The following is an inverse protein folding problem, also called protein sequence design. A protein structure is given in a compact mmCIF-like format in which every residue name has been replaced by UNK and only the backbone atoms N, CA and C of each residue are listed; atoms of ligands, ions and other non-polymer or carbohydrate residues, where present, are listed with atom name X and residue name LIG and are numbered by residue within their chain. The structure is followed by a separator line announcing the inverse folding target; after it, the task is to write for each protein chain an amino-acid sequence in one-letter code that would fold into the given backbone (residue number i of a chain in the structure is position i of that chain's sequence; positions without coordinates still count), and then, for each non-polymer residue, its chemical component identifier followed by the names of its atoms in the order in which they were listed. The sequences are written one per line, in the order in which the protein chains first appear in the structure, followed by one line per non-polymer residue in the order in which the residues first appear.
data_IF_225113440157
#
_entry.id   IF_225113440157
#
_cell.length_a   1.000
_cell.length_b   1.000
_cell.length_c   1.000
_cell.angle_alpha   90.00
_cell.angle_beta   90.00
_cell.angle_gamma   90.00
#
_symmetry.space_group_name_H-M   'P 1'
#
loop_
_entity.id
_entity.type
_entity.pdbx_description
1 polymer ?
#
# COMPACT_ATOMS: atom_id res chain seq x y z
N UNK A 1 -3.52 10.80 6.55
CA UNK A 1 -2.36 10.76 6.58
C UNK A 1 -1.46 10.33 5.46
N UNK A 2 -0.67 11.67 4.98
CA UNK A 2 0.40 11.04 3.62
C UNK A 2 1.15 10.74 4.10
N UNK A 3 1.04 9.08 3.01
CA UNK A 3 2.26 8.28 2.94
C UNK A 3 3.07 8.42 1.48
N UNK A 4 4.15 8.81 1.07
CA UNK A 4 4.56 8.67 -0.14
C UNK A 4 5.42 7.39 0.01
N UNK A 5 4.82 6.81 -1.59
CA UNK A 5 5.46 5.35 -1.97
C UNK A 5 6.44 6.06 -3.27
N UNK A 6 7.25 4.85 -3.80
CA UNK A 6 7.37 4.79 -5.20
C UNK A 6 6.90 5.14 -6.11
N UNK A 7 5.66 4.79 -5.92
CA UNK A 7 4.63 4.97 -7.48
C UNK A 7 3.85 6.28 -7.28
N UNK A 8 3.67 7.34 -5.66
CA UNK A 8 3.12 8.18 -5.52
C UNK A 8 2.93 8.09 -4.34
N UNK A 9 1.55 9.37 -3.90
CA UNK A 9 1.21 9.30 -2.65
C UNK A 9 -0.08 8.93 -2.29
N UNK A 10 -0.19 8.21 -1.19
CA UNK A 10 -1.45 7.74 -0.27
C UNK A 10 -1.58 8.31 1.16
N UNK A 11 -3.02 8.58 1.01
CA UNK A 11 -3.79 9.09 2.09
C UNK A 11 -4.24 7.85 2.77
N UNK A 12 -3.90 7.40 3.76
CA UNK A 12 -3.94 6.40 4.77
C UNK A 12 -4.56 6.90 6.02
N UNK A 13 -5.96 5.97 5.97
CA UNK A 13 -7.18 6.47 7.13
C UNK A 13 -8.21 5.14 6.76
N UNK A 14 -8.99 5.19 7.49
CA UNK A 14 -9.84 3.63 7.59
C UNK A 14 -10.67 3.63 6.66
N UNK A 15 -10.72 2.71 6.01
CA UNK A 15 -11.90 2.58 5.11
C UNK A 15 -11.19 2.88 3.40
N UNK A 16 -9.10 3.48 3.43
CA UNK A 16 -8.77 3.58 2.60
C UNK A 16 -8.54 3.00 1.58
N UNK A 17 -8.51 2.66 0.38
CA UNK A 17 -7.78 1.71 -0.07
C UNK A 17 -6.52 1.48 -1.29
N UNK A 18 -5.61 0.36 -1.12
CA UNK A 18 -4.44 0.73 -2.05
C UNK A 18 -4.40 -0.89 -2.68
N UNK A 19 -3.08 -0.32 -3.20
CA UNK A 19 -2.65 -1.91 -3.74
C UNK A 19 -1.53 -2.65 -3.43
N UNK A 20 -1.11 -4.19 -3.39
CA UNK A 20 0.03 -4.46 -3.14
C UNK A 20 0.28 -5.34 -4.48
N UNK A 21 1.28 -5.07 -5.59
CA UNK A 21 1.60 -6.15 -6.45
C UNK A 21 3.05 -6.86 -6.14
N UNK A 22 2.88 -8.20 -6.37
CA UNK A 22 3.96 -8.83 -6.88
C UNK A 22 4.17 -9.14 -8.27
N UNK A 23 5.38 -9.18 -8.39
CA UNK A 23 5.80 -9.19 -9.73
C UNK A 23 5.71 -8.06 -10.40
N UNK A 24 5.08 -8.24 -11.78
CA UNK A 24 4.59 -7.24 -12.84
C UNK A 24 2.68 -7.44 -12.97
N UNK A 25 2.52 -6.17 -13.07
CA UNK A 25 1.29 -5.65 -13.47
C UNK A 25 1.22 -6.35 -14.86
N UNK A 26 2.50 -6.20 -15.49
CA UNK A 26 1.88 -6.25 -17.15
C UNK A 26 2.26 -7.91 -17.33
N UNK A 27 2.58 -8.37 -16.58
CA UNK A 27 3.24 -9.74 -16.50
C UNK A 27 2.40 -10.99 -15.31
N UNK A 28 0.76 -11.07 -15.57
CA UNK A 28 0.57 -11.92 -14.62
C UNK A 28 1.02 -12.03 -13.40
N UNK A 29 1.53 -11.04 -12.59
CA UNK A 29 1.84 -10.50 -11.71
C UNK A 29 0.59 -10.67 -10.32
N UNK A 30 0.85 -10.64 -9.27
CA UNK A 30 -0.51 -10.74 -8.23
C UNK A 30 -0.92 -9.03 -7.76
N UNK A 31 -1.97 -9.09 -8.07
CA UNK A 31 -2.33 -7.54 -7.28
C UNK A 31 -3.29 -7.61 -6.12
N UNK A 32 -3.19 -7.64 -5.07
CA UNK A 32 -3.96 -7.51 -4.05
C UNK A 32 -4.62 -6.41 -3.76
N UNK A 33 -5.64 -5.95 -3.07
CA UNK A 33 -6.68 -4.84 -3.03
C UNK A 33 -6.42 -4.62 -1.27
N UNK A 34 -6.43 -3.56 -0.62
CA UNK A 34 -6.02 -3.67 0.39
C UNK A 34 -6.74 -2.68 1.01
N UNK A 35 -8.22 -2.65 2.06
CA UNK A 35 -8.64 -1.61 2.87
C UNK A 35 -7.91 -1.78 4.13
N UNK A 36 -7.59 -0.29 4.69
CA UNK A 36 -6.85 -0.01 5.66
C UNK A 36 -8.13 -0.08 6.97
N UNK A 37 -7.91 -0.76 8.03
CA UNK A 37 -8.52 -0.69 9.32
C UNK A 37 -8.15 -0.68 10.51
N UNK A 38 -7.02 -0.06 10.33
CA UNK A 38 -6.66 0.69 11.21
C UNK A 38 -5.97 1.86 10.87
N UNK A 39 -5.87 3.05 12.27
CA UNK A 39 -4.97 4.61 11.84
C UNK A 39 -3.97 4.01 11.84
N UNK A 40 -3.25 4.90 11.14
CA UNK A 40 -1.91 4.80 11.37
C UNK A 40 -0.87 4.85 12.11
N UNK A 41 0.00 3.89 12.61
CA UNK A 41 1.02 4.31 13.94
C UNK A 41 2.23 5.01 13.20
N UNK A 42 2.73 5.93 13.69
CA UNK A 42 4.18 6.29 13.16
C UNK A 42 5.20 6.27 14.33
N UNK A 43 6.61 5.23 14.09
CA UNK A 43 7.58 5.10 15.30
C UNK A 43 8.70 5.75 14.30
N UNK A 44 9.19 6.75 15.29
CA UNK A 44 10.52 7.29 15.22
C UNK A 44 11.79 6.78 16.30
N UNK A 45 12.44 6.35 15.30
CA UNK A 45 13.95 5.63 15.52
C UNK A 45 14.79 6.72 15.97
N UNK A 46 16.22 6.34 16.75
CA UNK A 46 17.15 7.44 16.96
C UNK A 46 18.21 8.10 15.99
N UNK A 47 17.70 7.72 14.84
CA UNK A 47 18.59 8.18 13.67
C UNK A 47 17.29 9.17 13.11
N UNK A 48 16.25 9.52 13.51
CA UNK A 48 15.36 10.76 13.37
C UNK A 48 14.46 9.77 11.88
N UNK A 49 14.73 8.42 11.25
CA UNK A 49 13.61 7.94 10.60
C UNK A 49 12.67 7.98 10.86
N UNK A 50 11.60 7.09 10.21
CA UNK A 50 10.43 7.45 10.63
C UNK A 50 9.83 5.85 10.64
N UNK A 51 8.99 5.09 10.76
CA UNK A 51 8.04 4.17 10.34
C UNK A 51 6.59 4.39 10.17
N UNK A 52 5.81 4.33 9.37
CA UNK A 52 4.24 4.51 9.45
C UNK A 52 3.67 3.62 9.09
N UNK A 53 2.74 2.49 10.03
CA UNK A 53 2.08 1.28 9.46
C UNK A 53 0.56 1.34 9.81
N UNK A 54 -0.11 0.16 9.59
CA UNK A 54 -1.11 0.54 9.82
C UNK A 54 -1.70 -1.33 9.59
N UNK A 55 -2.64 -1.53 9.78
CA UNK A 55 -3.47 -2.98 9.74
C UNK A 55 -4.39 -2.46 8.36
N UNK A 56 -4.23 -3.61 7.70
CA UNK A 56 -5.23 -4.02 6.56
C UNK A 56 -6.07 -5.17 6.30
N UNK A 57 -6.99 -5.09 5.28
CA UNK A 57 -7.70 -6.36 5.35
C UNK A 57 -7.73 -6.40 3.28
N UNK A 58 -7.00 -7.81 3.49
CA UNK A 58 -7.61 -8.67 2.13
C UNK A 58 -9.04 -8.15 1.70
N UNK A 59 -9.24 -7.47 0.38
CA UNK A 59 -10.80 -7.18 0.36
C UNK A 59 -11.49 -8.45 -0.46
N UNK A 60 -10.43 -9.39 -1.06
CA UNK A 60 -11.13 -10.82 -1.39
C UNK A 60 -11.35 -11.88 -0.42
N UNK A 61 -9.96 -12.21 -0.01
CA UNK A 61 -10.48 -13.27 1.00
C UNK A 61 -10.14 -12.59 2.29
N UNK A 62 -10.33 -11.34 3.13
CA UNK A 62 -10.51 -11.05 4.18
C UNK A 62 -9.73 -11.36 5.38
N UNK A 63 -8.15 -11.90 4.71
CA UNK A 63 -6.69 -11.54 5.57
C UNK A 63 -6.56 -10.46 6.07
N UNK A 64 -6.14 -10.46 7.37
CA UNK A 64 -5.22 -9.33 7.73
C UNK A 64 -3.92 -8.96 8.37
N UNK A 65 -3.49 -8.14 7.88
CA UNK A 65 -2.39 -8.07 7.66
C UNK A 65 -1.87 -6.75 8.28
N UNK A 66 -0.39 -6.35 8.92
CA UNK A 66 0.14 -5.08 9.34
C UNK A 66 1.18 -4.54 7.89
N UNK A 67 0.93 -3.82 7.71
CA UNK A 67 1.39 -3.34 6.47
C UNK A 67 2.03 -2.06 6.87
N UNK A 68 3.46 -0.95 6.52
CA UNK A 68 4.23 -0.41 7.12
C UNK A 68 5.35 0.21 5.71
N UNK A 69 5.33 1.01 5.90
CA UNK A 69 6.37 1.72 5.12
C UNK A 69 7.73 2.65 5.95
N UNK A 70 9.26 2.23 5.62
CA UNK A 70 9.80 3.69 6.09
C UNK A 70 10.45 4.34 5.51
N UNK A 71 10.60 5.38 6.34
CA UNK A 71 11.39 6.33 5.59
C UNK A 71 13.09 6.33 4.59
N UNK A 72 13.33 5.36 5.32
CA UNK A 72 14.76 4.96 4.75
C UNK A 72 14.69 4.17 3.52
N UNK A 73 13.64 3.14 3.90
CA UNK A 73 13.49 2.11 2.73
C UNK A 73 12.14 2.48 1.66
N UNK A 74 12.16 3.68 1.26
CA UNK A 74 11.28 3.86 0.29
C UNK A 74 11.00 2.92 -0.92
N UNK A 75 12.73 2.30 -1.28
CA UNK A 75 12.87 1.40 -2.33
C UNK A 75 11.85 0.25 -1.61
N UNK A 76 11.70 -0.27 -0.52
CA UNK A 76 11.29 -1.36 -0.19
C UNK A 76 9.78 -1.48 -0.83
N UNK A 77 9.35 0.07 -0.83
CA UNK A 77 7.57 0.28 -0.93
C UNK A 77 7.26 0.23 -2.41
N UNK A 78 8.00 -0.47 -3.13
CA UNK A 78 8.04 -1.04 -4.89
C UNK A 78 7.20 -1.96 -5.23
N UNK A 79 6.52 -2.02 -3.88
CA UNK A 79 5.06 -3.33 -4.28
C UNK A 79 3.90 -2.64 -3.49
N UNK A 80 4.42 -1.33 -3.18
CA UNK A 80 2.65 -0.87 -2.69
C UNK A 80 1.93 0.53 -3.67
N UNK A 81 1.56 0.53 -4.52
CA UNK A 81 0.83 1.35 -5.12
C UNK A 81 -0.65 2.13 -4.94
N UNK A 82 -0.33 3.21 -4.83
CA UNK A 82 -1.66 4.26 -4.81
C UNK A 82 -2.73 3.70 -5.44
N UNK A 83 -4.04 3.44 -4.92
CA UNK A 83 -5.54 3.27 -6.02
C UNK A 83 -5.61 3.90 -7.06
N UNK A 84 -5.39 5.15 -6.99
CA UNK A 84 -5.64 6.09 -8.76
C UNK A 84 -4.06 6.15 -9.34
N UNK A 85 -3.17 5.13 -9.09
CA UNK A 85 -2.17 4.73 -10.13
C UNK A 85 -2.77 4.71 -11.26
N UNK A 86 -2.27 4.96 -12.74
CA UNK A 86 -3.30 4.73 -13.77
C UNK A 86 -2.77 2.94 -14.14
N UNK A 87 -1.93 2.39 -13.77
CA UNK A 87 -1.68 0.37 -13.95
C UNK A 87 -2.61 -0.07 -12.88
N UNK A 88 -2.89 0.42 -12.03
CA UNK A 88 -3.67 0.23 -10.99
C UNK A 88 -5.46 0.24 -11.49
N UNK A 89 -5.63 1.60 -12.01
CA UNK A 89 -6.67 1.96 -12.76
C UNK A 89 -6.78 0.63 -13.89
N UNK A 90 -6.25 0.45 -14.64
CA UNK A 90 -6.76 -0.48 -15.91
C UNK A 90 -6.77 -1.36 -15.17
N UNK A 91 -5.87 -2.50 -14.44
CA UNK A 91 -5.77 -3.44 -13.76
C UNK A 91 -7.84 -3.55 -13.42
N UNK A 92 -7.88 -2.51 -12.34
CA UNK A 92 -9.41 -2.66 -12.20
C UNK A 92 -10.04 -3.18 -13.14
N UNK A 93 -10.32 -2.03 -14.36
CA UNK A 93 -11.27 -1.74 -15.40
C UNK A 93 -11.33 -3.21 -15.70
N UNK A 94 -9.88 -3.99 -15.80
CA UNK A 94 -9.68 -5.35 -16.72
C UNK A 94 -10.37 -6.27 -15.80
N UNK A 95 -10.57 -6.13 -14.76
CA UNK A 95 -11.57 -7.30 -13.85
C UNK A 95 -13.06 -6.82 -14.29
N UNK A 96 -13.93 -6.10 -14.94
CA UNK A 96 -14.85 -5.98 -15.04
C UNK A 96 -15.98 -6.34 -16.49
#
# INVERSE_FOLDING_TARGET
MEVKTVYGIMDIHIGAIFAEVYGSISRLGVVIIWEVISEPEVEEYSDGSKSISWLSRNTKTGEEKKIGINDHAIHYSSHIYPINHPKIKRYIESLK
#
